data_IF_270399389815
#
_entry.id   IF_270399389815
#
_cell.length_a   1.000
_cell.length_b   1.000
_cell.length_c   1.000
_cell.angle_alpha   90.00
_cell.angle_beta   90.00
_cell.angle_gamma   90.00
#
_symmetry.space_group_name_H-M   'P 1'
#
loop_
_entity.id
_entity.type
_entity.pdbx_description
1 polymer ?
#
# COMPACT_ATOMS: atom_id res chain seq x y z
N UNK A 1 -5.78 3.49 -7.44
CA UNK A 1 -5.31 2.57 -7.12
C UNK A 1 -5.55 1.43 -6.48
N UNK A 2 -5.41 -0.36 -6.98
CA UNK A 2 -6.12 -1.11 -6.50
C UNK A 2 -5.70 -1.73 -5.13
N UNK A 3 -6.53 -2.59 -4.30
CA UNK A 3 -5.79 -3.22 -3.37
C UNK A 3 -5.07 -4.62 -3.84
N UNK A 4 -5.18 -5.29 -5.16
CA UNK A 4 -3.96 -5.88 -5.51
C UNK A 4 -2.92 -5.07 -5.70
N UNK A 5 -2.59 -3.72 -6.72
CA UNK A 5 -1.34 -3.34 -6.47
C UNK A 5 -1.00 -2.61 -5.19
N UNK A 6 -1.92 -2.10 -3.99
CA UNK A 6 -1.38 -2.01 -3.06
C UNK A 6 -0.36 -3.42 -1.88
N UNK A 7 -0.74 -4.68 -2.25
CA UNK A 7 -0.68 -5.23 -1.57
C UNK A 7 1.13 -5.74 -2.27
N UNK A 8 1.43 -6.08 -3.83
CA UNK A 8 2.03 -5.89 -4.30
C UNK A 8 3.78 -4.97 -3.81
N UNK A 9 2.94 -3.62 -3.48
CA UNK A 9 3.88 -2.68 -3.42
C UNK A 9 4.71 -2.85 -1.84
N UNK A 10 3.31 -3.34 -0.92
CA UNK A 10 3.63 -3.79 0.38
C UNK A 10 4.53 -4.27 0.65
N UNK A 11 4.05 -5.73 -0.19
CA UNK A 11 5.09 -6.90 -0.27
C UNK A 11 6.69 -6.78 -0.78
N UNK A 12 6.83 -5.83 -1.64
CA UNK A 12 8.01 -5.40 -2.14
C UNK A 12 8.92 -4.50 -1.30
N UNK A 13 8.19 -3.34 -0.47
CA UNK A 13 8.83 -2.79 0.30
C UNK A 13 9.33 -3.18 1.57
N UNK A 14 8.61 -4.06 2.05
CA UNK A 14 8.60 -4.98 3.25
C UNK A 14 9.60 -5.89 3.20
N UNK A 15 9.98 -6.57 1.94
CA UNK A 15 11.28 -7.22 1.61
C UNK A 15 12.56 -6.84 1.76
N UNK A 16 12.35 -5.25 0.97
CA UNK A 16 13.38 -4.46 1.15
C UNK A 16 13.93 -4.27 2.55
N UNK A 17 13.32 -3.82 3.27
CA UNK A 17 13.32 -3.31 4.42
C UNK A 17 13.07 -3.83 5.78
N UNK A 18 13.79 -5.44 5.51
CA UNK A 18 13.49 -6.35 6.83
C UNK A 18 12.45 -6.79 7.18
N UNK A 19 11.11 -6.67 6.43
CA UNK A 19 10.04 -7.08 6.80
C UNK A 19 8.89 -5.75 7.28
N UNK A 20 9.42 -4.99 7.49
CA UNK A 20 9.32 -3.41 7.99
C UNK A 20 8.51 -1.89 7.25
N UNK A 21 7.85 -1.62 6.68
CA UNK A 21 7.41 -1.12 6.04
C UNK A 21 7.14 0.55 7.16
N UNK A 22 7.81 1.65 6.36
CA UNK A 22 7.60 2.88 7.10
C UNK A 22 6.29 3.45 6.90
N UNK A 23 5.53 4.31 7.73
CA UNK A 23 4.47 5.02 7.62
C UNK A 23 4.57 5.89 6.82
N UNK A 24 5.96 6.73 6.34
CA UNK A 24 6.18 7.68 5.06
C UNK A 24 6.18 7.40 3.78
N UNK A 25 6.53 6.44 3.70
CA UNK A 25 6.89 5.32 2.90
C UNK A 25 5.44 5.64 1.28
N UNK A 26 6.39 5.18 0.09
CA UNK A 26 4.99 5.17 -0.40
C UNK A 26 4.42 3.97 -0.34
N UNK A 27 4.27 2.93 0.00
CA UNK A 27 3.55 1.77 0.55
C UNK A 27 2.51 1.85 1.16
N UNK A 28 2.52 3.15 1.68
CA UNK A 28 1.62 3.46 3.35
C UNK A 28 0.56 4.29 2.67
N UNK A 29 0.97 5.23 1.83
CA UNK A 29 0.46 5.93 0.71
C UNK A 29 -0.35 5.31 -0.36
N UNK A 30 0.25 4.23 -0.70
CA UNK A 30 -0.18 3.28 -1.65
C UNK A 30 -1.54 2.53 -1.08
N UNK A 31 -1.43 2.12 0.32
CA UNK A 31 -2.71 1.39 1.11
C UNK A 31 -3.64 2.65 1.35
N UNK A 32 -3.49 3.67 1.44
CA UNK A 32 -4.45 4.94 1.57
C UNK A 32 -5.12 4.71 0.87
N UNK A 33 -4.47 5.19 -0.18
CA UNK A 33 -5.25 5.36 -1.84
C UNK A 33 -5.84 3.98 -2.25
N UNK A 34 -5.91 3.13 -1.68
CA UNK A 34 -6.56 1.74 -2.10
C UNK A 34 -7.30 1.65 -1.17
N UNK A 35 -7.66 2.20 0.19
CA UNK A 35 -8.54 2.47 0.73
C UNK A 35 -10.01 3.01 0.84
N UNK A 36 -9.42 4.45 0.40
CA UNK A 36 -10.24 5.83 -0.16
C UNK A 36 -10.71 5.27 -1.67
N UNK A 37 -10.17 4.50 -2.82
CA UNK A 37 -10.67 4.22 -3.88
C UNK A 37 -12.13 3.26 -3.38
N UNK A 38 -11.54 2.78 -2.13
CA UNK A 38 -13.11 1.63 -1.97
C UNK A 38 -14.50 2.00 -1.62
N UNK A 39 -13.30 3.38 -0.86
CA UNK A 39 -14.72 4.17 -0.19
C UNK A 39 -15.62 5.04 -1.80
N UNK A 40 -14.90 5.46 -2.68
CA UNK A 40 -15.88 6.11 -4.05
C UNK A 40 -16.04 4.94 -5.03
N UNK A 41 -15.83 3.99 -4.27
CA UNK A 41 -16.86 3.04 -5.62
C UNK A 41 -18.16 2.74 -4.74
N UNK A 42 -19.21 3.39 -4.81
CA UNK A 42 -20.67 3.12 -4.59
C UNK A 42 -21.08 4.43 -4.87
#
# INVERSE_FOLDING_TARGET
MTPKAAARIQGQTAKQNGGKVSSDSFSARAQRAAANNQKQGK
#
